data_IF_164856081087
#
_entry.id   IF_164856081087
#
_cell.length_a   1.000
_cell.length_b   1.000
_cell.length_c   1.000
_cell.angle_alpha   90.00
_cell.angle_beta   90.00
_cell.angle_gamma   90.00
#
_symmetry.space_group_name_H-M   'P 1'
#
loop_
_entity.id
_entity.type
_entity.pdbx_description
1 polymer ?
#
# COMPACT_ATOMS: atom_id res chain seq x y z
N UNK A 1 43.23 13.47 -25.48
CA UNK A 1 42.40 12.52 -24.65
C UNK A 1 43.10 13.32 -23.47
N UNK A 2 41.99 13.12 -22.65
CA UNK A 2 41.42 13.88 -21.64
C UNK A 2 42.09 13.10 -20.36
N UNK A 3 42.80 13.21 -19.32
CA UNK A 3 43.73 12.42 -18.15
C UNK A 3 42.38 11.58 -17.58
N UNK A 4 43.24 9.86 -17.18
CA UNK A 4 42.99 9.69 -16.43
C UNK A 4 42.21 10.13 -15.17
N UNK A 5 40.89 10.16 -14.76
CA UNK A 5 40.75 10.50 -13.44
C UNK A 5 41.25 10.02 -12.35
N UNK A 6 41.77 10.49 -11.66
CA UNK A 6 42.73 9.77 -10.09
C UNK A 6 41.33 9.36 -9.38
N UNK A 7 41.18 8.19 -8.74
CA UNK A 7 40.41 7.50 -8.32
C UNK A 7 40.17 8.35 -6.65
N UNK A 8 39.34 8.98 -6.22
CA UNK A 8 39.35 9.27 -5.25
C UNK A 8 39.45 8.25 -4.12
N UNK A 9 40.04 8.63 -3.09
CA UNK A 9 40.72 8.25 -2.15
C UNK A 9 39.52 8.11 -1.16
N UNK A 10 38.53 9.04 -0.98
CA UNK A 10 37.79 9.17 0.01
C UNK A 10 36.16 9.78 -0.98
N UNK A 11 35.23 9.20 -0.08
CA UNK A 11 34.02 9.56 -1.05
C UNK A 11 33.37 10.79 -0.86
N UNK A 12 33.38 10.99 0.71
CA UNK A 12 32.64 12.70 1.75
C UNK A 12 33.83 13.41 1.67
N UNK A 13 33.76 14.12 1.74
CA UNK A 13 34.51 15.45 1.64
C UNK A 13 34.40 15.83 3.88
N UNK A 14 35.61 15.98 3.97
CA UNK A 14 35.28 15.54 5.34
C UNK A 14 34.90 17.44 6.06
N UNK A 15 34.99 18.20 5.55
CA UNK A 15 34.47 19.54 5.73
C UNK A 15 33.21 19.84 5.96
N UNK A 16 32.34 19.47 4.44
CA UNK A 16 31.02 19.81 4.39
C UNK A 16 30.17 18.29 3.84
N UNK A 17 30.87 16.83 4.35
CA UNK A 17 30.00 15.75 4.22
C UNK A 17 29.66 15.30 2.56
N UNK A 18 29.67 16.83 1.60
CA UNK A 18 29.08 16.27 0.40
C UNK A 18 29.72 15.36 -0.58
N UNK A 19 29.54 14.75 -1.36
CA UNK A 19 30.34 13.72 -2.21
C UNK A 19 31.59 14.24 -3.23
N UNK A 20 32.52 13.92 -2.85
CA UNK A 20 34.14 14.23 -3.13
C UNK A 20 33.79 13.80 -4.89
N UNK A 21 33.27 13.29 -5.25
CA UNK A 21 33.20 12.68 -6.77
C UNK A 21 31.97 12.32 -7.40
N UNK A 22 31.80 12.32 -8.58
CA UNK A 22 30.60 11.71 -9.14
C UNK A 22 30.69 9.87 -8.88
N UNK A 23 29.60 9.55 -7.85
CA UNK A 23 29.46 7.89 -7.62
C UNK A 23 28.26 7.71 -8.31
N UNK A 24 27.81 8.34 -9.17
CA UNK A 24 26.22 7.65 -10.16
C UNK A 24 27.01 6.53 -10.18
N UNK A 25 27.74 5.79 -10.56
CA UNK A 25 28.15 4.06 -10.49
C UNK A 25 27.47 3.56 -9.35
N UNK A 26 28.16 3.93 -8.21
CA UNK A 26 28.11 3.08 -7.10
C UNK A 26 26.40 3.50 -6.36
N UNK A 27 25.75 4.58 -7.12
CA UNK A 27 24.40 4.32 -6.08
C UNK A 27 23.68 3.56 -7.32
N UNK A 28 24.24 3.08 -8.50
CA UNK A 28 23.56 2.16 -9.86
C UNK A 28 23.73 1.17 -9.28
N UNK A 29 25.05 1.12 -8.51
CA UNK A 29 24.93 -0.64 -7.58
C UNK A 29 24.22 -0.80 -6.61
N UNK A 30 24.26 -0.12 -5.77
CA UNK A 30 23.01 0.27 -4.72
C UNK A 30 21.59 0.23 -5.16
N UNK A 31 21.20 0.54 -6.28
CA UNK A 31 19.96 0.09 -6.47
C UNK A 31 19.76 -1.01 -6.40
N UNK A 32 20.62 -1.77 -7.41
CA UNK A 32 20.43 -3.04 -7.78
C UNK A 32 20.79 -4.30 -6.40
N UNK A 33 21.40 -3.94 -5.46
CA UNK A 33 21.69 -4.71 -4.60
C UNK A 33 20.20 -4.92 -3.48
N UNK A 34 19.59 -3.43 -3.33
CA UNK A 34 18.37 -2.98 -2.48
C UNK A 34 17.03 -3.99 -3.23
N UNK A 35 17.36 -3.98 -4.80
CA UNK A 35 16.37 -4.78 -5.70
C UNK A 35 16.09 -6.47 -5.54
N UNK A 36 17.33 -6.82 -5.24
CA UNK A 36 17.40 -8.06 -4.75
C UNK A 36 17.44 -9.01 -3.35
N UNK A 37 17.27 -7.48 -2.44
CA UNK A 37 17.47 -7.97 -0.98
C UNK A 37 16.38 -7.17 0.00
N UNK A 38 15.31 -7.98 -0.93
CA UNK A 38 14.16 -7.05 -0.03
C UNK A 38 13.83 -6.71 1.66
N UNK A 39 13.43 -6.01 1.93
CA UNK A 39 12.97 -5.46 3.73
C UNK A 39 12.04 -6.79 4.10
N UNK A 40 12.56 -7.05 5.22
CA UNK A 40 11.71 -8.27 5.75
C UNK A 40 10.65 -7.50 6.16
N UNK A 41 9.35 -8.37 6.59
CA UNK A 41 7.70 -7.76 6.76
C UNK A 41 7.91 -6.79 7.79
N UNK A 42 8.74 -6.73 8.70
CA UNK A 42 8.19 -5.94 9.89
C UNK A 42 8.79 -4.34 9.53
N UNK A 43 9.73 -4.19 8.80
CA UNK A 43 9.86 -3.23 8.44
C UNK A 43 9.51 -2.81 6.46
N UNK A 44 8.63 -3.53 5.99
CA UNK A 44 7.86 -3.50 4.83
C UNK A 44 6.99 -2.10 5.04
N UNK A 45 7.02 -1.08 3.93
CA UNK A 45 6.56 -0.13 3.81
C UNK A 45 6.72 1.10 4.84
N UNK A 46 8.01 1.05 6.02
CA UNK A 46 8.89 1.83 6.33
C UNK A 46 9.01 2.59 5.71
N UNK A 47 8.89 4.08 6.27
CA UNK A 47 9.50 5.45 5.85
C UNK A 47 10.55 5.84 6.43
N UNK A 48 11.40 6.91 6.23
CA UNK A 48 12.25 7.56 6.84
C UNK A 48 12.12 8.70 6.11
N UNK A 49 12.41 10.08 7.17
CA UNK A 49 13.38 11.31 6.63
C UNK A 49 14.87 11.22 6.50
N UNK A 50 15.18 11.80 5.56
CA UNK A 50 16.61 12.05 5.34
C UNK A 50 16.74 13.57 4.81
N UNK A 51 17.63 13.60 5.20
CA UNK A 51 18.93 14.72 4.54
C UNK A 51 19.39 14.48 3.51
N UNK A 52 19.93 14.55 2.35
CA UNK A 52 20.39 14.44 1.64
C UNK A 52 21.56 15.76 1.85
N UNK A 53 23.14 14.69 1.79
CA UNK A 53 24.56 15.68 1.90
C UNK A 53 24.73 16.43 0.66
N UNK A 54 24.22 15.58 -0.78
CA UNK A 54 24.46 16.24 -2.01
C UNK A 54 23.99 17.62 -2.49
N UNK A 55 22.84 17.43 -2.02
CA UNK A 55 21.72 18.38 -2.84
C UNK A 55 20.89 19.50 -1.35
N UNK A 56 21.22 19.06 0.31
CA UNK A 56 21.01 19.48 1.34
C UNK A 56 19.63 19.42 0.88
N UNK A 57 18.66 18.68 0.30
CA UNK A 57 17.08 18.67 0.35
C UNK A 57 17.05 17.36 1.61
N UNK A 58 15.53 17.88 2.42
CA UNK A 58 15.00 16.72 3.02
C UNK A 58 13.87 16.28 2.44
N UNK A 59 13.64 14.83 2.38
CA UNK A 59 12.90 13.92 1.92
C UNK A 59 12.77 12.63 2.73
N UNK A 60 11.38 11.97 2.55
CA UNK A 60 11.07 11.06 2.97
C UNK A 60 10.68 9.92 2.07
N UNK A 61 11.31 9.04 2.20
CA UNK A 61 11.68 7.84 1.48
C UNK A 61 11.60 6.70 1.89
N UNK A 62 11.51 5.58 1.26
CA UNK A 62 11.59 3.73 1.59
C UNK A 62 13.05 3.62 2.99
N UNK A 63 12.46 3.26 4.09
CA UNK A 63 13.39 2.93 4.65
C UNK A 63 14.11 1.62 4.11
N UNK A 64 15.71 1.60 3.53
CA UNK A 64 15.96 0.32 3.44
C UNK A 64 17.54 0.19 4.31
N UNK A 65 18.25 -0.53 4.57
CA UNK A 65 18.78 -1.48 5.38
C UNK A 65 20.39 -0.97 4.71
N UNK A 66 20.61 -1.37 3.36
CA UNK A 66 21.25 -1.44 2.28
C UNK A 66 21.70 0.24 2.02
N UNK A 67 20.88 1.23 2.39
CA UNK A 67 20.49 2.94 1.48
C UNK A 67 19.04 3.23 1.08
N UNK A 68 19.61 5.19 1.65
CA UNK A 68 18.32 5.78 1.56
C UNK A 68 18.66 6.53 -0.10
N UNK A 69 17.74 6.56 -0.93
CA UNK A 69 17.73 7.31 -1.98
C UNK A 69 17.16 8.71 -1.97
N UNK A 70 18.46 9.62 -1.59
CA UNK A 70 17.19 10.99 -2.38
C UNK A 70 16.22 11.29 -3.34
N UNK A 71 14.94 11.13 -3.29
CA UNK A 71 13.89 11.57 -4.04
C UNK A 71 15.00 13.16 -5.59
N UNK A 72 15.37 13.75 -4.84
CA UNK A 72 15.77 15.61 -5.45
C UNK A 72 16.76 15.06 -6.74
N UNK A 73 17.97 13.81 -6.02
CA UNK A 73 19.48 14.10 -7.04
C UNK A 73 20.00 12.82 -7.10
N UNK A 74 18.69 11.80 -6.77
CA UNK A 74 18.97 10.48 -7.09
C UNK A 74 20.72 9.72 -5.97
N UNK A 75 21.26 10.23 -4.87
CA UNK A 75 21.80 9.90 -4.38
C UNK A 75 21.85 9.37 -2.90
N UNK A 76 22.64 8.62 -2.85
CA UNK A 76 22.50 7.85 -1.47
C UNK A 76 23.71 8.37 -0.30
N UNK A 77 24.36 9.51 -0.42
CA UNK A 77 24.88 10.47 0.32
C UNK A 77 23.96 10.93 1.47
N UNK A 78 23.16 10.61 1.92
CA UNK A 78 22.19 10.68 3.07
C UNK A 78 22.65 10.27 4.38
N UNK A 79 21.80 11.28 5.53
CA UNK A 79 21.45 11.17 7.01
C UNK A 79 20.45 11.11 7.14
N UNK A 80 20.06 10.10 8.43
CA UNK A 80 18.62 10.37 8.46
C UNK A 80 18.37 11.41 9.52
N UNK A 81 17.29 11.83 9.22
CA UNK A 81 16.71 12.97 10.35
C UNK A 81 15.08 12.81 10.98
N UNK A 82 15.49 12.00 12.25
CA UNK A 82 14.65 11.29 12.78
C UNK A 82 14.52 9.76 12.87
N UNK A 83 13.12 9.36 13.24
CA UNK A 83 12.92 7.84 13.60
C UNK A 83 12.66 7.85 12.33
N UNK A 84 12.80 6.13 12.56
CA UNK A 84 12.01 5.10 11.31
C UNK A 84 10.00 5.81 11.66
N UNK A 85 9.34 5.74 10.33
CA UNK A 85 7.91 5.83 10.42
C UNK A 85 7.23 4.73 9.93
N UNK A 86 6.46 3.70 10.41
CA UNK A 86 5.62 3.03 10.44
C UNK A 86 4.66 3.00 10.00
N UNK A 87 4.03 3.09 9.00
CA UNK A 87 2.84 2.61 8.42
C UNK A 87 2.13 1.67 9.11
N UNK A 88 1.06 2.30 10.13
CA UNK A 88 0.29 0.91 10.81
C UNK A 88 -0.50 0.42 10.06
N UNK A 89 -0.34 -1.02 10.14
CA UNK A 89 -0.95 -1.85 8.29
C UNK A 89 -2.30 -1.98 9.33
N UNK A 90 -3.26 -0.77 9.35
CA UNK A 90 -4.98 -0.78 9.63
C UNK A 90 -5.68 -0.45 8.22
N UNK A 91 -4.91 0.04 7.33
CA UNK A 91 -5.89 0.97 6.58
C UNK A 91 -6.21 -0.13 4.84
N UNK A 92 -5.88 -1.67 4.86
CA UNK A 92 -6.22 -2.32 4.03
C UNK A 92 -7.19 -3.55 4.16
N UNK A 93 -7.49 -3.85 6.07
CA UNK A 93 -8.33 -4.52 6.72
C UNK A 93 -9.84 -4.02 7.02
N UNK A 94 -9.89 -2.21 6.89
CA UNK A 94 -11.42 -2.09 7.25
C UNK A 94 -12.09 -1.73 5.91
N UNK A 95 -11.29 -1.65 4.90
CA UNK A 95 -12.28 -1.80 3.35
C UNK A 95 -13.06 -3.37 3.30
N UNK A 96 -12.58 -3.94 3.41
CA UNK A 96 -13.11 -5.28 3.53
C UNK A 96 -14.09 -5.65 4.50
N UNK A 97 -13.93 -5.45 5.61
CA UNK A 97 -14.90 -5.39 6.53
C UNK A 97 -16.47 -4.71 6.46
N UNK A 98 -16.16 -3.63 5.90
CA UNK A 98 -17.24 -2.60 5.30
C UNK A 98 -17.80 -3.34 4.22
N UNK A 99 -17.18 -3.93 3.11
CA UNK A 99 -17.88 -4.64 2.18
C UNK A 99 -18.94 -5.36 2.55
N UNK A 100 -18.08 -6.39 3.40
CA UNK A 100 -18.84 -7.65 3.95
C UNK A 100 -20.04 -7.49 4.57
N UNK A 101 -20.18 -6.44 6.01
CA UNK A 101 -21.44 -5.93 6.50
C UNK A 101 -22.57 -5.48 5.51
N UNK A 102 -22.22 -4.75 4.21
CA UNK A 102 -23.09 -4.27 3.44
C UNK A 102 -24.19 -5.41 2.71
N UNK A 103 -22.84 -6.19 2.39
CA UNK A 103 -23.68 -7.56 1.18
C UNK A 103 -24.72 -8.30 2.53
N UNK A 104 -24.02 -8.84 3.40
CA UNK A 104 -24.70 -9.62 4.40
C UNK A 104 -26.24 -9.05 4.86
N UNK A 105 -26.35 -7.27 4.89
CA UNK A 105 -27.77 -6.71 5.41
C UNK A 105 -28.58 -6.81 4.61
N UNK A 106 -27.69 -6.87 3.17
CA UNK A 106 -28.79 -7.04 1.53
C UNK A 106 -29.22 -7.81 1.76
N UNK A 107 -28.52 -9.06 1.83
CA UNK A 107 -28.83 -10.05 1.76
C UNK A 107 -30.25 -10.76 2.64
N UNK A 108 -30.13 -10.01 3.90
CA UNK A 108 -30.96 -10.66 5.29
C UNK A 108 -32.39 -9.35 4.64
N UNK A 109 -32.14 -8.32 4.06
CA UNK A 109 -33.23 -7.53 3.74
C UNK A 109 -33.98 -8.33 2.48
N UNK A 110 -33.35 -9.00 1.97
CA UNK A 110 -34.03 -9.53 0.30
C UNK A 110 -34.70 -10.61 0.95
N UNK A 111 -34.22 -11.60 1.69
CA UNK A 111 -35.06 -12.50 2.06
C UNK A 111 -36.48 -12.70 2.76
N UNK A 112 -36.22 -11.68 3.94
CA UNK A 112 -37.22 -11.07 4.43
C UNK A 112 -37.91 -10.02 3.73
N UNK A 113 -37.87 -9.58 2.38
CA UNK A 113 -39.37 -9.03 1.36
C UNK A 113 -39.30 -10.71 0.60
N UNK A 114 -38.82 -11.90 0.21
CA UNK A 114 -39.20 -12.84 -0.11
C UNK A 114 -40.42 -13.71 0.72
N UNK A 115 -39.96 -13.71 1.88
CA UNK A 115 -40.75 -14.60 3.03
C UNK A 115 -42.12 -13.87 3.37
N UNK A 116 -41.89 -12.49 3.27
CA UNK A 116 -43.40 -12.03 2.79
C UNK A 116 -44.39 -11.98 1.76
N UNK A 117 -43.34 -12.15 0.22
CA UNK A 117 -44.62 -12.19 -0.76
C UNK A 117 -44.80 -13.63 -0.83
N UNK A 118 -44.13 -14.49 -0.20
CA UNK A 118 -44.72 -15.85 -0.37
C UNK A 118 -45.61 -16.03 0.59
N UNK A 119 -45.61 -15.46 2.31
CA UNK A 119 -46.53 -15.61 3.12
C UNK A 119 -48.04 -14.64 2.78
N UNK A 120 -48.08 -13.92 1.66
CA UNK A 120 -48.97 -13.07 1.36
C UNK A 120 -49.95 -13.52 0.43
N UNK A 121 -48.75 -14.36 -0.94
CA UNK A 121 -49.65 -15.62 -1.60
C UNK A 121 -50.06 -16.46 -1.60
N UNK A 122 -49.63 -17.54 -0.10
CA UNK A 122 -50.14 -18.18 0.71
C UNK A 122 -51.78 -17.63 1.17
N UNK A 123 -51.59 -16.78 1.76
CA UNK A 123 -52.97 -15.72 2.37
C UNK A 123 -54.17 -16.26 1.21
N UNK A 124 -53.34 -15.53 0.19
CA UNK A 124 -54.14 -15.09 -1.49
C UNK A 124 -54.82 -16.28 -1.79
N UNK A 125 -54.01 -17.87 -1.65
CA UNK A 125 -54.39 -19.16 -2.11
C UNK A 125 -55.45 -19.74 -1.23
N UNK A 126 -55.45 -19.40 0.46
CA UNK A 126 -56.28 -20.13 0.94
C UNK A 126 -57.62 -19.11 1.17
N UNK A 127 -58.02 -18.20 0.52
CA UNK A 127 -59.59 -17.72 0.32
C UNK A 127 -60.39 -17.73 -0.71
N UNK A 128 -59.55 -18.99 -1.73
CA UNK A 128 -60.68 -19.20 -3.18
C UNK A 128 -61.22 -20.52 -2.74
N UNK A 129 -62.12 -20.76 -2.29
CA UNK A 129 -62.99 -21.58 -2.04
C UNK A 129 -63.89 -22.04 -3.61
N UNK A 130 -64.04 -23.28 -3.83
CA UNK A 130 -64.39 -24.23 -5.36
C UNK A 130 -65.62 -23.65 -5.60
N UNK A 131 -66.11 -23.15 -6.35
CA UNK A 131 -67.68 -22.84 -6.75
C UNK A 131 -68.36 -24.45 -6.85
N UNK A 132 -69.01 -24.66 -6.31
CA UNK A 132 -69.43 -26.15 -6.86
C UNK A 132 -70.52 -25.73 -7.99
N UNK A 133 -70.01 -26.96 -8.97
CA UNK A 133 -71.06 -26.85 -10.78
C UNK A 133 -72.19 -27.77 -10.25
N UNK A 134 -73.80 -27.42 -10.81
CA UNK A 134 -74.48 -28.35 -10.47
C UNK A 134 -74.69 -29.42 -11.36
N UNK A 135 -74.90 -30.72 -11.08
CA UNK A 135 -75.21 -31.98 -11.35
C UNK A 135 -76.49 -31.91 -12.33
N UNK A 136 -76.56 -32.44 -13.30
CA UNK A 136 -77.61 -32.85 -13.98
C UNK A 136 -78.70 -33.93 -13.61
N UNK A 137 -80.02 -33.81 -13.98
CA UNK A 137 -81.18 -34.42 -14.08
C UNK A 137 -81.82 -34.62 -14.62
#
# INVERSE_FOLDING_TARGET
MPPPLSPCRAYRCPLCMHSACSMEYHWKQIDKEISLSPMPTEYQGATVKILCNDCQTHCTVPFHVLGMKCTGCGSYNTAQDGGLIQQQQGGEQQQQGEEQEEEEQQQEEEEEEQQQEEEEQEDIETDREPEQLPTPY
#
